data_IF_880826714465
#
_entry.id   IF_880826714465
#
_cell.length_a   1.000
_cell.length_b   1.000
_cell.length_c   1.000
_cell.angle_alpha   90.00
_cell.angle_beta   90.00
_cell.angle_gamma   90.00
#
_symmetry.space_group_name_H-M   'P 1'
#
loop_
_entity.id
_entity.type
_entity.pdbx_description
1 polymer ?
#
# COMPACT_ATOMS: atom_id res chain seq x y z
N UNK A 1 40.71 0.36 -44.16
CA UNK A 1 39.23 0.85 -42.85
C UNK A 1 38.74 0.34 -43.41
N UNK A 2 37.40 -0.67 -42.71
CA UNK A 2 36.76 -1.30 -42.92
C UNK A 2 35.40 -0.62 -41.85
N UNK A 3 35.09 0.08 -42.12
CA UNK A 3 33.50 1.10 -41.20
C UNK A 3 32.38 -0.14 -41.08
N UNK A 4 32.24 -0.99 -39.95
CA UNK A 4 31.40 -2.10 -39.49
C UNK A 4 30.50 -1.08 -39.38
N UNK A 5 29.58 -1.01 -40.25
CA UNK A 5 28.04 0.04 -40.19
C UNK A 5 26.98 -0.46 -39.08
N UNK A 6 26.90 -0.56 -37.68
CA UNK A 6 26.26 -1.11 -36.60
C UNK A 6 25.03 -0.63 -37.85
N UNK A 7 23.84 -1.46 -37.66
CA UNK A 7 22.86 -1.49 -38.58
C UNK A 7 22.09 -0.93 -37.10
N UNK A 8 21.44 -0.09 -37.65
CA UNK A 8 20.24 1.17 -37.25
C UNK A 8 19.25 -0.14 -36.90
N UNK A 9 18.53 -1.22 -35.65
CA UNK A 9 17.75 -2.48 -35.59
C UNK A 9 17.06 -1.41 -34.61
N UNK A 10 15.76 -1.11 -35.39
CA UNK A 10 14.84 0.05 -34.47
C UNK A 10 14.06 -1.22 -33.41
N UNK A 11 14.01 -1.19 -32.28
CA UNK A 11 13.83 -1.86 -31.06
C UNK A 11 12.61 -2.69 -31.36
N UNK A 12 12.44 -3.68 -31.09
CA UNK A 12 10.75 -4.53 -31.42
C UNK A 12 9.54 -3.47 -30.19
N UNK A 13 8.56 -3.96 -30.86
CA UNK A 13 7.41 -3.38 -29.88
C UNK A 13 7.37 -4.05 -28.37
N UNK A 14 8.30 -5.42 -28.55
CA UNK A 14 8.03 -6.29 -27.01
C UNK A 14 9.22 -5.30 -26.15
N UNK A 15 10.83 -5.24 -26.28
CA UNK A 15 11.47 -4.82 -26.18
C UNK A 15 11.48 -3.58 -25.74
N UNK A 16 11.05 -2.06 -26.04
CA UNK A 16 9.83 -0.76 -26.26
C UNK A 16 9.15 -1.09 -24.25
N UNK A 17 8.42 -2.02 -24.75
CA UNK A 17 7.57 -2.68 -23.36
C UNK A 17 8.27 -2.93 -22.38
N UNK A 18 9.30 -3.79 -22.48
CA UNK A 18 10.39 -4.06 -21.06
C UNK A 18 10.68 -3.09 -20.56
N UNK A 19 11.39 -2.26 -21.66
CA UNK A 19 12.39 -1.26 -20.88
C UNK A 19 11.13 -0.48 -20.18
N UNK A 20 10.14 0.12 -20.53
CA UNK A 20 9.10 0.88 -20.07
C UNK A 20 8.41 -0.14 -18.36
N UNK A 21 8.50 -1.36 -18.52
CA UNK A 21 8.28 -2.34 -16.82
C UNK A 21 9.42 -1.96 -16.19
N UNK A 22 10.68 -1.90 -16.72
CA UNK A 22 11.89 -1.89 -15.99
C UNK A 22 12.08 -0.41 -15.24
N UNK A 23 11.59 0.39 -16.38
CA UNK A 23 11.42 2.11 -15.72
C UNK A 23 10.39 2.11 -14.49
N UNK A 24 9.23 1.47 -14.50
CA UNK A 24 7.70 1.88 -13.69
C UNK A 24 8.33 0.58 -12.63
N UNK A 25 9.27 -0.43 -12.27
CA UNK A 25 9.51 -1.35 -11.49
C UNK A 25 10.29 -0.38 -10.63
N UNK A 26 12.20 0.17 -11.76
CA UNK A 26 12.75 0.72 -10.47
C UNK A 26 12.57 2.14 -10.01
N UNK A 27 11.08 2.48 -10.32
CA UNK A 27 10.49 4.06 -9.84
C UNK A 27 9.98 3.58 -8.50
N UNK A 28 9.19 2.79 -8.49
CA UNK A 28 8.51 1.94 -7.67
C UNK A 28 10.00 1.82 -6.23
N UNK A 29 10.61 0.66 -6.75
CA UNK A 29 11.59 -0.02 -5.75
C UNK A 29 12.23 1.35 -5.24
N UNK A 30 12.14 2.33 -5.54
CA UNK A 30 13.39 3.78 -5.13
C UNK A 30 12.33 4.45 -4.28
N UNK A 31 11.11 4.45 -4.61
CA UNK A 31 9.79 4.92 -3.75
C UNK A 31 9.62 4.31 -2.46
N UNK A 32 9.78 2.57 -2.65
CA UNK A 32 9.89 1.82 -1.33
C UNK A 32 10.50 1.61 -0.58
N UNK A 33 11.94 2.17 -1.02
CA UNK A 33 13.65 2.33 -0.52
C UNK A 33 13.47 3.35 0.32
N UNK A 34 12.96 4.38 -0.16
CA UNK A 34 13.17 5.58 0.47
C UNK A 34 11.95 5.44 1.44
N UNK A 35 10.93 5.18 1.13
CA UNK A 35 9.66 5.06 2.53
C UNK A 35 10.34 4.08 3.67
N UNK A 36 10.77 2.89 3.10
CA UNK A 36 10.93 2.03 4.38
C UNK A 36 12.54 1.93 4.69
N UNK A 37 13.66 2.41 4.57
CA UNK A 37 14.92 2.67 5.11
C UNK A 37 15.30 4.18 5.77
N UNK A 38 14.56 4.88 5.68
CA UNK A 38 15.07 6.21 5.78
C UNK A 38 13.89 6.12 7.64
N UNK A 39 14.53 6.86 8.76
CA UNK A 39 14.06 7.06 9.71
C UNK A 39 13.25 8.43 9.46
N UNK A 40 12.00 7.75 10.02
CA UNK A 40 10.83 8.82 10.21
C UNK A 40 10.69 9.77 11.45
N UNK A 41 11.15 11.13 11.79
CA UNK A 41 10.88 11.54 12.99
C UNK A 41 10.00 12.13 13.21
N UNK A 42 8.58 11.27 13.75
CA UNK A 42 7.41 12.18 13.73
C UNK A 42 7.29 13.11 15.33
N UNK A 43 6.94 13.96 15.31
CA UNK A 43 6.64 15.45 15.99
C UNK A 43 5.15 14.77 16.13
N UNK A 44 4.27 14.43 17.17
CA UNK A 44 2.92 14.22 17.42
C UNK A 44 2.76 15.96 18.96
N UNK A 45 3.07 16.29 18.98
CA UNK A 45 3.45 17.46 20.11
C UNK A 45 2.19 17.91 20.48
N UNK A 46 1.35 18.68 18.85
CA UNK A 46 0.37 18.77 19.15
C UNK A 46 -0.76 18.30 19.34
N UNK A 47 -0.75 17.28 18.29
CA UNK A 47 -2.07 15.93 18.52
C UNK A 47 -2.18 15.48 20.50
N UNK A 48 -0.82 15.05 21.28
CA UNK A 48 -1.05 15.22 22.24
C UNK A 48 -1.19 16.28 23.49
N UNK A 49 -1.00 17.63 22.69
CA UNK A 49 -1.88 19.12 23.67
C UNK A 49 -3.00 18.56 23.48
N UNK A 50 -3.60 18.72 21.94
CA UNK A 50 -5.14 18.70 22.29
C UNK A 50 -5.48 17.84 22.52
N UNK A 51 -5.23 16.61 22.59
CA UNK A 51 -5.63 15.73 23.34
C UNK A 51 -6.15 15.35 24.96
N UNK A 52 -4.98 16.56 25.53
CA UNK A 52 -4.81 16.77 27.22
C UNK A 52 -5.86 17.78 27.07
N UNK A 53 -6.21 18.60 26.80
CA UNK A 53 -7.33 19.78 26.33
C UNK A 53 -8.56 19.28 26.47
N UNK A 54 -8.93 17.67 26.32
CA UNK A 54 -10.23 17.33 26.22
C UNK A 54 -11.13 17.61 27.90
N UNK A 55 -11.83 17.56 27.94
CA UNK A 55 -12.38 17.65 29.41
C UNK A 55 -12.82 16.21 29.63
N UNK A 56 -12.83 16.09 30.76
CA UNK A 56 -13.33 14.44 30.73
C UNK A 56 -14.72 14.10 30.69
N UNK A 57 -15.44 14.88 31.37
CA UNK A 57 -17.53 14.82 30.39
C UNK A 57 -17.17 14.78 29.03
N UNK A 58 -16.39 14.77 27.85
CA UNK A 58 -16.38 15.27 26.84
C UNK A 58 -15.64 14.66 26.17
N UNK A 59 -14.61 13.08 27.00
CA UNK A 59 -13.60 12.24 26.24
C UNK A 59 -14.61 11.49 25.24
N UNK A 60 -15.35 11.23 25.51
CA UNK A 60 -16.23 10.42 24.79
C UNK A 60 -17.14 10.34 23.34
N UNK A 61 -16.54 12.05 23.20
CA UNK A 61 -17.79 12.49 21.95
C UNK A 61 -16.60 13.02 21.21
N UNK A 62 -15.29 13.53 21.61
CA UNK A 62 -14.12 14.20 20.96
C UNK A 62 -12.88 13.28 21.39
N UNK A 63 -12.78 12.51 21.96
CA UNK A 63 -11.35 11.48 22.02
C UNK A 63 -11.28 11.20 20.64
N UNK A 64 -10.05 11.06 19.98
CA UNK A 64 -9.47 10.70 18.98
C UNK A 64 -8.18 9.92 19.25
N UNK A 65 -8.28 9.43 20.26
CA UNK A 65 -7.23 8.41 20.67
C UNK A 65 -7.91 6.71 20.07
N UNK A 66 -6.90 6.37 19.31
CA UNK A 66 -6.59 5.08 18.55
C UNK A 66 -5.64 3.66 19.45
N UNK A 67 -5.67 4.08 20.94
CA UNK A 67 -5.10 2.96 21.21
C UNK A 67 -6.34 1.85 21.55
N UNK A 68 -7.38 1.76 21.58
CA UNK A 68 -8.26 1.13 21.98
C UNK A 68 -8.25 0.09 20.56
N UNK A 69 -8.29 1.09 19.31
CA UNK A 69 -8.41 -0.11 18.01
C UNK A 69 -7.84 -1.11 17.65
N UNK A 70 -8.41 -2.21 17.69
CA UNK A 70 -7.94 -3.65 17.78
C UNK A 70 -8.02 -3.47 16.01
N UNK A 71 -6.57 -3.48 16.00
CA UNK A 71 -5.99 -3.44 14.36
C UNK A 71 -6.22 -4.16 13.89
N UNK A 72 -6.31 -5.32 14.23
CA UNK A 72 -6.26 -6.79 13.07
C UNK A 72 -8.36 -6.88 12.96
N UNK A 73 -8.82 -6.29 13.50
CA UNK A 73 -10.45 -6.55 13.50
C UNK A 73 -10.57 -5.18 12.54
N UNK A 74 -9.94 -4.26 12.89
CA UNK A 74 -9.94 -3.02 11.88
C UNK A 74 -9.72 -3.59 10.58
N UNK A 75 -8.58 -3.58 10.19
CA UNK A 75 -7.71 -4.25 8.81
C UNK A 75 -8.37 -5.18 8.19
N UNK A 76 -9.73 -6.41 9.03
CA UNK A 76 -9.91 -8.08 7.95
C UNK A 76 -11.57 -7.27 8.03
N UNK A 77 -12.06 -6.13 8.66
CA UNK A 77 -13.29 -5.05 8.07
C UNK A 77 -12.98 -4.32 7.02
N UNK A 78 -11.87 -3.52 6.96
CA UNK A 78 -11.26 -2.94 5.84
C UNK A 78 -11.32 -3.75 4.67
N UNK A 79 -10.29 -5.20 4.72
CA UNK A 79 -10.02 -5.68 3.69
C UNK A 79 -11.64 -6.35 3.01
N UNK A 80 -12.47 -6.60 3.48
CA UNK A 80 -13.74 -7.60 3.42
C UNK A 80 -14.53 -6.38 2.52
N UNK A 81 -14.88 -4.90 3.06
CA UNK A 81 -15.11 -4.33 2.29
C UNK A 81 -14.47 -3.45 1.22
N UNK A 82 -13.41 -3.87 0.98
CA UNK A 82 -12.46 -3.68 -0.09
C UNK A 82 -13.13 -4.85 -1.31
N UNK A 83 -13.07 -6.18 -1.07
CA UNK A 83 -13.22 -7.18 -1.61
C UNK A 83 -15.04 -6.88 -2.15
N UNK A 84 -15.69 -6.34 -1.47
CA UNK A 84 -17.43 -6.53 -1.56
C UNK A 84 -17.99 -5.66 -2.48
N UNK A 85 -17.28 -4.22 -1.76
CA UNK A 85 -17.59 -2.50 -2.77
C UNK A 85 -16.79 -2.49 -4.23
N UNK A 86 -15.47 -2.49 -4.05
CA UNK A 86 -14.84 -1.97 -4.70
C UNK A 86 -14.31 -3.15 -5.90
N UNK A 87 -13.87 -4.06 -5.22
CA UNK A 87 -13.58 -5.19 -6.15
C UNK A 87 -15.05 -6.27 -6.65
N UNK A 88 -16.20 -6.17 -6.24
CA UNK A 88 -17.15 -6.86 -6.51
C UNK A 88 -17.22 -8.52 -6.53
N UNK A 89 -16.28 -9.31 -5.31
CA UNK A 89 -16.47 -10.15 -5.64
C UNK A 89 -17.27 -10.38 -4.60
N UNK A 90 -17.57 -12.35 -5.28
CA UNK A 90 -18.66 -13.19 -4.78
C UNK A 90 -18.05 -14.07 -2.87
N UNK A 91 -18.40 -12.97 -1.92
CA UNK A 91 -17.82 -13.40 -0.39
C UNK A 91 -18.36 -14.54 -0.69
N UNK A 92 -18.78 -15.64 -0.92
CA UNK A 92 -20.13 -17.46 -1.06
C UNK A 92 -18.42 -18.61 -1.69
N UNK A 93 -17.44 -17.72 -2.14
CA UNK A 93 -16.27 -18.42 -2.99
C UNK A 93 -15.74 -18.52 -1.69
N UNK A 94 -15.18 -17.41 -0.41
CA UNK A 94 -14.48 -17.18 -0.02
C UNK A 94 -14.23 -19.00 1.20
N UNK A 95 -14.82 -19.81 1.30
CA UNK A 95 -14.59 -20.62 1.94
C UNK A 95 -13.95 -21.75 1.34
N UNK A 96 -14.12 -22.31 -0.14
CA UNK A 96 -14.19 -23.23 -0.95
C UNK A 96 -12.58 -22.75 -1.20
N UNK A 97 -12.08 -21.55 -1.23
CA UNK A 97 -11.21 -20.91 -1.53
C UNK A 97 -10.02 -21.22 -0.03
N UNK A 98 -10.69 -20.92 1.10
CA UNK A 98 -9.47 -21.41 2.50
C UNK A 98 -9.29 -22.38 2.93
N UNK A 99 -10.54 -23.52 2.17
CA UNK A 99 -10.48 -24.74 2.13
C UNK A 99 -9.74 -25.59 1.41
N UNK A 100 -9.10 -24.97 0.11
CA UNK A 100 -7.84 -25.27 -1.12
C UNK A 100 -6.65 -24.96 -0.27
N UNK A 101 -6.32 -23.74 -0.19
CA UNK A 101 -5.53 -23.55 0.78
C UNK A 101 -4.53 -23.68 2.11
N UNK A 102 -5.68 -24.97 2.98
CA UNK A 102 -5.51 -25.58 4.09
C UNK A 102 -4.30 -26.97 3.65
N UNK A 103 -4.93 -27.36 2.03
CA UNK A 103 -4.21 -28.47 1.94
C UNK A 103 -2.42 -28.41 1.57
#
# INVERSE_FOLDING_TARGET
>A
MHFVRISEQTPSKVEIRLVQLQKAVYVASRALYYFTFHEWKYNNTNRLTLMSLIPHDNINSFSFDGSNIEIRTYLKNNIIGIKKFLLHEDMNRLDAVKAHNKR
#
